data_IF_407883650902
#
_entry.id   IF_407883650902
#
_cell.length_a   1.000
_cell.length_b   1.000
_cell.length_c   1.000
_cell.angle_alpha   90.00
_cell.angle_beta   90.00
_cell.angle_gamma   90.00
#
_symmetry.space_group_name_H-M   'P 1'
#
loop_
_entity.id
_entity.type
_entity.pdbx_description
1 polymer ?
#
# COMPACT_ATOMS: atom_id res chain seq x y z
N UNK A 1 -23.89 4.12 -9.79
CA UNK A 1 -23.58 3.16 -10.02
C UNK A 1 -23.72 1.89 -9.01
N UNK A 2 -24.00 0.53 -9.09
CA UNK A 2 -23.81 -0.18 -8.19
C UNK A 2 -23.15 -1.80 -8.54
N UNK A 3 -22.07 -1.77 -7.85
CA UNK A 3 -20.96 -2.96 -7.98
C UNK A 3 -21.55 -3.93 -7.88
N UNK A 4 -21.78 -4.77 -9.21
CA UNK A 4 -22.61 -6.35 -8.87
C UNK A 4 -21.52 -7.29 -7.83
N UNK A 5 -22.65 -8.33 -7.48
CA UNK A 5 -22.02 -9.52 -6.35
C UNK A 5 -21.06 -10.10 -7.26
N UNK A 6 -21.43 -10.85 -7.93
CA UNK A 6 -20.47 -11.56 -9.10
C UNK A 6 -19.27 -11.01 -9.44
N UNK A 7 -19.18 -9.75 -9.64
CA UNK A 7 -18.03 -9.00 -9.84
C UNK A 7 -17.52 -8.33 -8.61
N UNK A 8 -18.12 -8.32 -7.57
CA UNK A 8 -17.19 -7.70 -6.15
C UNK A 8 -16.55 -9.08 -5.66
N UNK A 9 -16.82 -10.25 -5.64
CA UNK A 9 -16.27 -11.86 -5.95
C UNK A 9 -15.47 -11.68 -6.60
N UNK A 10 -15.37 -11.69 -7.21
CA UNK A 10 -14.28 -12.04 -8.41
C UNK A 10 -13.10 -10.80 -8.24
N UNK A 11 -12.99 -9.99 -8.22
CA UNK A 11 -11.96 -8.85 -7.67
C UNK A 11 -11.62 -9.22 -6.67
N UNK A 12 -12.07 -9.77 -5.30
CA UNK A 12 -11.78 -10.27 -4.06
C UNK A 12 -11.03 -11.34 -4.39
N UNK A 13 -11.16 -12.10 -4.94
CA UNK A 13 -10.55 -13.78 -5.59
C UNK A 13 -8.94 -13.36 -5.82
N UNK A 14 -9.13 -12.41 -7.01
CA UNK A 14 -8.02 -12.04 -7.96
C UNK A 14 -7.11 -11.26 -6.96
N UNK A 15 -7.47 -10.37 -6.10
CA UNK A 15 -6.96 -9.57 -4.71
C UNK A 15 -6.27 -10.52 -4.30
N UNK A 16 -6.88 -11.55 -3.03
CA UNK A 16 -6.25 -12.23 -2.51
C UNK A 16 -5.86 -13.58 -3.24
N UNK A 17 -5.78 -13.86 -3.95
CA UNK A 17 -4.88 -14.39 -4.93
C UNK A 17 -3.10 -14.18 -4.91
N UNK A 18 -2.87 -13.63 -4.59
CA UNK A 18 -1.66 -12.46 -4.97
C UNK A 18 -0.94 -11.49 -4.23
N UNK A 19 -1.76 -11.00 -2.88
CA UNK A 19 -1.28 -10.51 -1.73
C UNK A 19 -0.60 -10.66 -0.77
N UNK A 20 -0.42 -12.17 -0.20
CA UNK A 20 0.72 -12.78 0.05
C UNK A 20 1.32 -13.67 -0.24
N UNK A 21 1.38 -13.59 -1.92
CA UNK A 21 2.55 -14.32 -2.67
C UNK A 21 3.46 -13.64 -3.01
N UNK A 22 4.40 -14.49 -2.46
CA UNK A 22 6.11 -13.28 -2.48
C UNK A 22 6.47 -13.41 -3.76
N UNK A 23 6.30 -14.69 -4.57
CA UNK A 23 7.64 -14.25 -5.60
C UNK A 23 6.49 -14.88 -7.18
N UNK A 24 6.63 -14.37 -8.11
CA UNK A 24 7.86 -12.98 -8.52
C UNK A 24 7.88 -11.69 -7.81
N UNK A 25 8.57 -11.16 -7.37
CA UNK A 25 8.59 -9.83 -6.97
C UNK A 25 9.79 -8.93 -7.66
N UNK A 26 9.56 -7.61 -7.63
CA UNK A 26 10.21 -6.31 -8.06
C UNK A 26 10.00 -5.26 -7.00
N UNK A 27 11.48 -5.62 -6.28
CA UNK A 27 11.27 -4.80 -5.27
C UNK A 27 11.54 -3.17 -5.25
N UNK A 28 12.28 -2.91 -6.08
CA UNK A 28 12.48 -0.86 -6.22
C UNK A 28 13.49 -1.09 -5.09
N UNK A 29 14.24 -1.84 -4.79
CA UNK A 29 15.16 -1.73 -3.52
C UNK A 29 16.37 -1.68 -3.73
N UNK A 30 17.15 -0.47 -3.11
CA UNK A 30 18.58 0.05 -3.20
C UNK A 30 19.76 -0.81 -1.89
N UNK A 31 20.18 -1.25 -2.14
CA UNK A 31 21.46 -1.66 -1.69
C UNK A 31 22.21 -0.85 -1.29
N UNK A 32 22.42 -0.69 0.43
CA UNK A 32 23.76 0.21 0.65
C UNK A 32 24.91 -0.92 0.85
N UNK A 33 24.67 -2.40 1.20
CA UNK A 33 25.71 -3.07 1.77
C UNK A 33 25.21 -4.65 1.56
N UNK A 34 25.72 -5.77 1.53
CA UNK A 34 25.71 -7.42 0.99
C UNK A 34 24.34 -7.64 2.24
N UNK A 35 24.36 -6.60 3.43
CA UNK A 35 23.41 -7.07 4.79
C UNK A 35 21.76 -6.62 4.10
N UNK A 36 21.61 -5.57 3.16
CA UNK A 36 20.26 -5.57 2.67
C UNK A 36 20.31 -6.38 1.46
N UNK A 37 20.87 -7.62 0.96
CA UNK A 37 20.44 -8.54 0.13
C UNK A 37 19.51 -9.43 0.98
N UNK A 38 17.93 -9.29 1.38
CA UNK A 38 16.91 -9.59 1.79
C UNK A 38 15.74 -10.08 0.89
N UNK A 39 14.54 -11.19 1.27
CA UNK A 39 13.36 -11.60 0.75
C UNK A 39 12.56 -10.24 0.81
N UNK A 40 11.55 -10.14 -0.14
CA UNK A 40 10.40 -9.05 0.00
C UNK A 40 9.65 -9.19 1.26
N UNK A 41 9.44 -10.22 1.99
CA UNK A 41 9.00 -10.47 3.25
C UNK A 41 9.94 -9.76 4.04
N UNK A 42 10.94 -9.87 4.14
CA UNK A 42 12.12 -9.48 5.40
C UNK A 42 12.29 -8.17 5.12
N UNK A 43 11.76 -7.29 3.82
CA UNK A 43 11.45 -6.15 3.54
C UNK A 43 10.65 -5.46 4.34
N UNK A 44 9.75 -5.88 3.13
CA UNK A 44 8.11 -5.24 3.73
C UNK A 44 7.07 -6.27 4.28
N UNK A 45 7.10 -6.49 5.68
CA UNK A 45 6.50 -7.45 6.53
C UNK A 45 5.02 -7.19 5.88
N UNK A 46 4.37 -6.28 5.47
CA UNK A 46 2.57 -6.32 5.26
C UNK A 46 2.57 -6.52 3.53
N UNK A 47 3.40 -5.40 2.57
CA UNK A 47 2.96 -5.44 1.38
C UNK A 47 4.34 -6.22 0.58
N UNK A 48 4.87 -7.14 1.07
CA UNK A 48 5.81 -8.06 0.35
C UNK A 48 4.96 -9.14 -0.97
N UNK A 49 3.92 -9.22 -0.34
CA UNK A 49 2.86 -9.84 -1.53
C UNK A 49 2.66 -9.22 -3.19
N UNK A 50 1.91 -9.47 -4.36
CA UNK A 50 2.08 -9.02 -5.35
C UNK A 50 3.10 -8.98 -6.09
N UNK A 51 2.91 -7.98 -7.44
CA UNK A 51 4.41 -8.18 -8.44
C UNK A 51 5.47 -6.68 -7.44
N UNK A 52 5.16 -5.72 -7.09
CA UNK A 52 5.88 -4.58 -6.45
C UNK A 52 4.73 -4.27 -5.14
N UNK A 53 5.79 -3.47 -4.32
CA UNK A 53 4.98 -3.22 -3.04
C UNK A 53 3.66 -1.67 -3.33
N UNK A 54 3.56 -1.42 -4.44
CA UNK A 54 2.35 -0.64 -4.39
C UNK A 54 1.32 -0.91 -4.98
N UNK A 55 1.67 -2.40 -6.36
CA UNK A 55 0.44 -3.46 -6.56
C UNK A 55 -0.01 -3.43 -5.16
N UNK A 56 1.07 -4.45 -4.40
CA UNK A 56 -0.06 -5.00 -3.46
C UNK A 56 -0.37 -3.95 -2.25
N UNK A 57 -0.10 -2.51 -1.78
CA UNK A 57 -0.94 -1.34 -1.49
C UNK A 57 -2.50 -1.25 -2.05
N UNK A 58 -2.64 -1.33 -3.83
CA UNK A 58 -3.85 -1.06 -4.50
C UNK A 58 -4.63 -2.23 -4.34
N UNK A 59 -4.39 -3.91 -4.51
CA UNK A 59 -5.05 -4.86 -3.74
C UNK A 59 -5.71 -4.73 -1.82
N UNK A 60 -4.81 -4.39 -1.52
CA UNK A 60 -5.64 -3.82 0.03
C UNK A 60 -6.78 -2.66 0.05
N UNK A 61 -6.13 -1.84 -0.54
CA UNK A 61 -7.87 -0.71 -0.99
C UNK A 61 -8.53 -1.45 -0.99
N UNK A 62 -8.44 -2.10 -2.50
CA UNK A 62 -9.45 -3.02 -3.41
C UNK A 62 -10.11 -3.78 -2.28
N UNK A 63 -9.27 -4.45 -1.24
CA UNK A 63 -10.38 -5.51 -0.56
C UNK A 63 -11.12 -4.54 0.48
N UNK A 64 -10.34 -3.58 0.91
CA UNK A 64 -11.28 -2.45 2.10
C UNK A 64 -12.42 -2.35 1.35
N UNK A 65 -12.31 -1.42 0.11
CA UNK A 65 -13.00 -0.64 -0.84
C UNK A 65 -14.54 -1.84 -0.71
N UNK A 66 -13.89 -2.91 -1.28
CA UNK A 66 -14.90 -4.36 -1.46
C UNK A 66 -15.67 -4.53 -0.22
N UNK A 67 -15.16 -4.52 0.79
CA UNK A 67 -15.46 -5.20 2.44
C UNK A 67 -16.23 -3.82 2.44
N UNK A 68 -16.07 -2.64 2.72
CA UNK A 68 -17.34 -2.07 2.83
C UNK A 68 -18.31 -1.16 1.91
N UNK A 69 -17.88 -1.81 0.39
CA UNK A 69 -19.09 -1.51 -0.67
C UNK A 69 -20.38 -2.77 -0.35
N UNK A 70 -19.49 -3.82 -0.07
CA UNK A 70 -20.36 -5.36 -0.08
C UNK A 70 -20.06 -6.07 0.82
N UNK A 71 -20.46 -6.14 2.54
CA UNK A 71 -19.98 -6.47 3.55
C UNK A 71 -20.49 -7.69 3.40
N UNK A 72 -21.67 -8.45 2.61
CA UNK A 72 -22.31 -9.31 2.43
C UNK A 72 -21.52 -10.49 1.60
N UNK A 73 -20.46 -10.39 0.89
CA UNK A 73 -19.61 -11.30 -0.20
C UNK A 73 -19.06 -12.41 0.54
N UNK A 74 -18.68 -13.54 0.20
CA UNK A 74 -18.81 -14.55 0.91
C UNK A 74 -16.96 -14.64 1.38
N UNK A 75 -16.31 -13.75 0.50
CA UNK A 75 -14.75 -13.55 0.82
C UNK A 75 -14.71 -12.42 2.17
N UNK A 76 -15.39 -11.95 2.61
CA UNK A 76 -15.31 -10.86 3.66
C UNK A 76 -14.94 -11.60 4.92
N UNK A 77 -15.10 -12.81 5.49
CA UNK A 77 -14.28 -12.95 6.54
C UNK A 77 -12.64 -13.13 6.31
N UNK A 78 -12.19 -13.59 5.41
CA UNK A 78 -11.03 -13.74 4.60
C UNK A 78 -10.75 -12.27 4.37
N UNK A 79 -10.86 -11.34 4.10
CA UNK A 79 -10.43 -10.44 3.56
C UNK A 79 -10.18 -9.99 5.27
N UNK A 80 -11.32 -9.98 6.17
CA UNK A 80 -11.00 -9.45 7.56
C UNK A 80 -9.65 -9.85 8.36
N UNK A 81 -9.90 -11.48 8.13
CA UNK A 81 -8.44 -12.01 8.54
C UNK A 81 -7.00 -11.52 8.06
N UNK A 82 -7.04 -11.33 6.86
CA UNK A 82 -5.67 -11.12 6.11
C UNK A 82 -5.30 -9.77 7.04
N UNK A 83 -6.63 -8.74 7.50
CA UNK A 83 -6.42 -7.31 7.46
C UNK A 83 -5.61 -7.20 9.01
N UNK A 84 -6.35 -8.29 9.65
CA UNK A 84 -6.36 -8.55 11.49
C UNK A 84 -4.65 -9.02 11.11
N UNK A 85 -3.95 -9.86 10.87
CA UNK A 85 -2.78 -10.58 10.27
C UNK A 85 -1.99 -9.33 9.94
N UNK A 86 -2.88 -8.37 8.66
CA UNK A 86 -1.57 -7.48 8.14
C UNK A 86 -0.67 -6.43 8.80
N UNK A 87 -2.21 -6.12 9.46
CA UNK A 87 -2.12 -4.62 10.25
C UNK A 87 -1.95 -4.62 12.04
N UNK A 88 -0.47 -4.76 12.13
CA UNK A 88 -0.11 -5.15 13.57
C UNK A 88 0.94 -4.10 13.33
N UNK A 89 1.01 -3.78 14.98
CA UNK A 89 2.08 -2.34 15.31
C UNK A 89 3.26 -3.04 15.13
N UNK A 90 3.62 -4.17 14.93
CA UNK A 90 5.27 -5.16 14.73
C UNK A 90 5.13 -4.68 13.20
N UNK A 91 4.26 -5.13 11.93
CA UNK A 91 4.59 -5.06 10.54
C UNK A 91 4.71 -3.80 10.49
N UNK A 92 3.26 -3.02 10.67
CA UNK A 92 3.20 -1.32 10.19
C UNK A 92 4.87 -0.70 11.07
N UNK A 93 5.34 -1.41 11.90
CA UNK A 93 6.98 -0.46 12.56
C UNK A 93 7.76 -0.96 11.44
N UNK A 94 8.04 -2.35 11.10
CA UNK A 94 8.66 -2.96 10.04
C UNK A 94 9.13 -1.83 8.58
N UNK A 95 7.34 -1.72 8.11
CA UNK A 95 7.28 -0.84 6.84
C UNK A 95 7.87 0.50 7.46
N UNK A 96 7.60 1.31 8.33
CA UNK A 96 8.55 2.29 8.48
C UNK A 96 9.54 2.73 9.02
N UNK A 97 10.02 1.96 9.62
CA UNK A 97 12.14 1.37 9.52
C UNK A 97 12.64 1.07 8.12
N UNK A 98 12.28 0.29 7.48
CA UNK A 98 12.63 0.58 5.90
C UNK A 98 12.43 2.08 5.43
N UNK A 99 11.48 2.54 5.43
CA UNK A 99 11.38 3.86 4.78
C UNK A 99 12.34 4.78 5.75
N UNK A 100 12.64 4.90 6.75
CA UNK A 100 13.37 5.33 7.52
C UNK A 100 15.45 5.19 7.03
N UNK A 101 16.05 4.28 6.06
CA UNK A 101 16.91 3.69 5.36
C UNK A 101 17.10 5.12 4.36
N UNK A 102 18.51 5.75 4.49
CA UNK A 102 18.86 6.91 3.51
C UNK A 102 18.48 5.97 2.48
N UNK A 103 18.57 5.12 1.87
CA UNK A 103 19.04 4.58 0.43
C UNK A 103 17.40 4.63 0.09
N UNK A 104 16.57 4.51 0.80
CA UNK A 104 15.05 4.42 0.60
C UNK A 104 14.20 5.73 0.55
N UNK A 105 15.20 7.10 0.53
CA UNK A 105 14.21 8.62 0.21
C UNK A 105 13.29 8.62 -1.21
N UNK A 106 13.91 7.51 -1.99
CA UNK A 106 13.15 8.23 -3.66
C UNK A 106 12.17 6.49 -3.62
N UNK A 107 11.70 6.18 -2.66
CA UNK A 107 11.19 4.66 -2.98
C UNK A 107 10.07 5.00 -3.25
N UNK A 108 9.16 4.62 -4.09
CA UNK A 108 7.86 4.59 -4.61
C UNK A 108 6.95 6.08 -4.28
N UNK A 109 8.46 6.91 -4.80
CA UNK A 109 7.57 8.47 -5.51
C UNK A 109 6.98 8.50 -6.47
N UNK A 110 6.32 9.31 -6.93
CA UNK A 110 5.18 9.48 -6.09
C UNK A 110 4.05 8.60 -5.44
N UNK A 111 3.67 7.61 -6.24
CA UNK A 111 2.65 6.91 -6.60
C UNK A 111 2.55 6.37 -5.49
N UNK A 112 3.18 5.49 -4.98
CA UNK A 112 3.03 4.19 -3.49
C UNK A 112 2.58 5.06 -2.74
N UNK A 113 3.19 6.26 -2.84
CA UNK A 113 3.04 6.92 -1.31
C UNK A 113 1.45 7.73 -1.17
N UNK A 114 0.92 8.08 -2.45
CA UNK A 114 -0.56 8.54 -3.07
C UNK A 114 -1.57 6.97 -2.42
N UNK A 115 -0.77 5.87 -3.10
CA UNK A 115 -1.70 5.01 -2.85
C UNK A 115 -1.86 4.26 -1.05
N UNK A 116 -0.82 4.58 -0.26
CA UNK A 116 -0.78 4.42 0.83
C UNK A 116 -1.59 5.17 1.25
N UNK A 117 -1.32 6.42 1.47
CA UNK A 117 -2.64 8.07 1.93
C UNK A 117 -4.13 6.86 1.06
N UNK A 118 -4.12 6.91 0.05
CA UNK A 118 -5.58 6.50 0.05
C UNK A 118 -6.04 5.20 0.39
N UNK A 119 -4.91 3.85 1.04
CA UNK A 119 -5.28 3.28 1.59
C UNK A 119 -5.79 3.55 3.17
N UNK A 120 -4.96 4.51 3.37
CA UNK A 120 -5.13 4.98 4.88
C UNK A 120 -7.06 5.78 5.17
N UNK A 121 -7.31 6.31 3.60
CA UNK A 121 -8.38 6.67 4.04
C UNK A 121 -9.60 6.48 3.94
N UNK A 122 -9.36 4.57 2.89
CA UNK A 122 -10.51 3.85 3.01
C UNK A 122 -10.22 3.22 3.99
N UNK A 123 -9.32 2.78 5.06
CA UNK A 123 -9.27 2.24 6.59
C UNK A 123 -9.99 2.79 7.02
N UNK A 124 -9.81 4.72 7.09
CA UNK A 124 -10.54 5.41 8.33
C UNK A 124 -12.12 5.28 7.73
N UNK A 125 -12.80 4.75 7.15
CA UNK A 125 -14.42 3.97 6.85
C UNK A 125 -15.11 2.88 7.21
N UNK A 126 -13.74 2.10 8.28
CA UNK A 126 -14.06 0.84 8.56
C UNK A 126 -14.06 0.95 10.41
N UNK A 127 -15.22 0.24 11.13
CA UNK A 127 -15.25 0.34 12.11
C UNK A 127 -14.28 -0.74 12.76
N UNK A 128 -13.07 -0.58 12.26
CA UNK A 128 -11.87 -1.64 13.20
C UNK A 128 -10.51 -0.78 13.33
N UNK A 129 -9.59 -1.00 14.22
CA UNK A 129 -8.58 -0.73 14.03
C UNK A 129 -7.17 -0.38 13.22
N UNK A 130 -7.60 -0.99 12.30
CA UNK A 130 -6.73 -1.32 10.66
C UNK A 130 -6.45 0.48 11.01
N UNK A 131 -7.03 1.66 10.90
CA UNK A 131 -6.67 2.73 10.28
C UNK A 131 -5.64 3.52 11.47
N UNK A 132 -5.89 2.84 12.93
CA UNK A 132 -5.35 3.58 13.67
C UNK A 132 -3.90 2.39 13.85
N UNK A 133 -3.72 1.50 13.28
CA UNK A 133 -2.57 0.82 13.55
C UNK A 133 -1.81 0.95 12.09
N UNK A 134 -2.33 1.37 10.81
CA UNK A 134 -1.71 1.52 9.76
C UNK A 134 -0.99 3.38 9.41
N UNK A 135 -1.73 4.29 10.61
CA UNK A 135 -1.34 5.79 10.62
C UNK A 135 -0.04 5.85 10.57
N UNK A 136 0.68 5.43 11.62
CA UNK A 136 2.29 5.78 11.40
C UNK A 136 3.00 5.32 10.17
N UNK A 137 2.89 4.90 9.35
CA UNK A 137 3.40 4.59 7.68
C UNK A 137 2.71 5.69 6.88
N UNK A 138 1.51 5.86 7.15
CA UNK A 138 0.48 6.89 6.24
C UNK A 138 1.13 8.17 6.27
N UNK A 139 1.47 8.63 7.82
CA UNK A 139 1.97 10.14 8.19
C UNK A 139 3.72 10.35 7.75
N UNK A 140 4.37 9.00 7.68
CA UNK A 140 5.64 8.92 6.99
C UNK A 140 5.69 9.14 5.54
N UNK A 141 4.42 9.16 4.96
CA UNK A 141 4.23 9.02 3.44
C UNK A 141 3.64 10.60 2.74
N UNK A 142 2.83 11.10 4.31
CA UNK A 142 2.39 12.81 4.13
C UNK A 142 4.10 13.63 4.38
N UNK A 143 4.48 13.27 5.40
CA UNK A 143 5.82 13.59 5.83
C UNK A 143 6.94 14.06 4.45
N UNK A 144 7.06 12.58 3.53
CA UNK A 144 8.27 12.47 2.61
C UNK A 144 7.21 13.61 1.40
N UNK A 145 5.93 13.50 1.48
CA UNK A 145 5.08 14.45 0.33
C UNK A 145 5.49 16.15 1.11
N UNK A 146 5.19 16.39 2.39
CA UNK A 146 5.73 17.74 2.78
C UNK A 146 7.19 18.04 2.48
N UNK A 147 7.86 17.05 2.69
CA UNK A 147 9.36 17.08 2.26
C UNK A 147 10.05 17.65 1.04
N UNK A 148 9.28 17.27 -0.43
CA UNK A 148 9.76 16.50 -1.33
C UNK A 148 9.14 17.45 -2.53
N UNK A 149 7.95 18.42 -2.10
CA UNK A 149 6.74 19.09 -3.09
C UNK A 149 7.70 20.74 -3.19
N UNK A 150 8.07 20.80 -1.78
CA UNK A 150 8.75 22.60 -1.65
C UNK A 150 10.17 21.89 -2.87
N UNK A 151 10.70 21.06 -3.32
CA UNK A 151 11.55 21.04 -4.19
C UNK A 151 12.02 20.25 -5.24
N UNK A 152 10.60 20.31 -5.60
CA UNK A 152 10.04 20.26 -7.12
C UNK A 152 10.02 20.49 -8.08
N UNK A 153 10.85 21.36 -8.41
CA UNK A 153 10.79 22.63 -8.89
C UNK A 153 10.04 22.81 -10.44
N UNK A 154 10.31 21.06 -10.84
CA UNK A 154 8.71 20.96 -12.24
C UNK A 154 8.10 19.84 -11.79
N UNK A 155 6.42 20.01 -12.22
CA UNK A 155 5.81 18.93 -12.24
C UNK A 155 6.04 17.51 -13.79
N UNK A 156 6.04 16.67 -13.10
CA UNK A 156 6.45 15.35 -13.78
C UNK A 156 5.16 15.07 -14.34
N UNK A 157 4.74 15.24 -15.89
CA UNK A 157 3.60 14.80 -16.32
C UNK A 157 3.40 13.84 -17.48
N UNK A 158 4.97 13.13 -16.86
CA UNK A 158 4.61 11.36 -18.11
C UNK A 158 3.48 10.54 -17.46
N UNK A 159 2.93 9.85 -18.97
CA UNK A 159 2.14 9.16 -18.51
C UNK A 159 2.26 7.61 -17.59
N UNK A 160 3.28 7.98 -16.54
CA UNK A 160 3.49 7.09 -15.86
C UNK A 160 3.74 7.35 -14.29
N UNK A 161 4.16 6.40 -13.28
CA UNK A 161 4.01 6.20 -11.66
C UNK A 161 4.39 7.39 -11.30
N UNK A 162 5.52 8.30 -12.37
CA UNK A 162 6.04 9.44 -11.50
C UNK A 162 4.84 10.40 -12.05
N UNK A 163 3.94 10.86 -12.29
CA UNK A 163 3.15 11.42 -12.76
C UNK A 163 2.77 12.20 -11.22
N UNK A 164 3.64 13.54 -11.13
CA UNK A 164 3.10 14.31 -10.17
C UNK A 164 1.22 15.01 -9.99
N UNK A 165 0.91 15.50 -10.92
CA UNK A 165 -1.20 15.26 -10.61
C UNK A 165 -1.47 14.30 -10.67
N UNK A 166 -1.76 13.46 -11.02
CA UNK A 166 -2.14 11.70 -10.56
C UNK A 166 -2.07 11.70 -8.96
N UNK A 167 -0.62 11.75 -8.70
CA UNK A 167 -0.54 11.92 -6.90
C UNK A 167 -0.71 11.93 -5.72
N UNK A 168 -0.95 13.65 -6.52
CA UNK A 168 -1.32 14.80 -5.27
C UNK A 168 -2.99 14.17 -5.71
N UNK A 169 -3.68 14.51 -6.72
CA UNK A 169 -5.19 14.06 -6.64
C UNK A 169 -5.82 13.15 -5.65
N UNK A 170 -5.01 12.02 -5.69
CA UNK A 170 -5.13 11.04 -4.50
C UNK A 170 -5.02 11.28 -3.18
N UNK A 171 -3.94 11.93 -3.24
CA UNK A 171 -3.30 12.38 -1.58
C UNK A 171 -3.70 13.69 -1.16
N UNK A 172 -4.82 14.78 -1.56
CA UNK A 172 -5.43 15.50 -1.34
C UNK A 172 -6.86 15.06 -0.49
#
# INVERSE_FOLDING_TARGET
>A
MSLARSTASRFAKIALGHLTREYPNKLDHVMGGPEDVRSPRDLHPIFYGSFDWHSCVHGYWLLATLLRLRPEMPEAPTIIALFDDAFTQEKVAGEVAYLARPESRGFERPYGWAWSLMLQAELLRHDRPWALVHAPLALTFKQRFESFLPIADYPVRAGTHYNTAFALVLAY
#
